data_IF_984377226640
#
_entry.id   IF_984377226640
#
_cell.length_a   1.000
_cell.length_b   1.000
_cell.length_c   1.000
_cell.angle_alpha   90.00
_cell.angle_beta   90.00
_cell.angle_gamma   90.00
#
_symmetry.space_group_name_H-M   'P 1'
#
loop_
_entity.id
_entity.type
_entity.pdbx_description
1 polymer ?
#
# COMPACT_ATOMS: atom_id res chain seq x y z
N UNK A 1 39.42 21.66 40.21
CA UNK A 1 38.65 21.10 38.85
C UNK A 1 37.06 21.94 38.64
N UNK A 2 36.11 21.77 39.51
CA UNK A 2 35.11 22.95 39.78
C UNK A 2 35.07 24.47 39.21
N UNK A 3 36.34 24.92 38.99
CA UNK A 3 36.61 26.22 38.87
C UNK A 3 36.76 26.45 37.37
N UNK A 4 37.10 25.38 36.53
CA UNK A 4 36.64 25.57 34.92
C UNK A 4 35.57 24.90 34.06
N UNK A 5 35.04 24.33 35.03
CA UNK A 5 33.59 24.17 34.65
C UNK A 5 32.62 25.48 34.63
N UNK A 6 32.56 26.26 35.83
CA UNK A 6 32.34 27.81 35.93
C UNK A 6 32.55 28.62 35.23
N UNK A 7 33.88 28.79 34.70
CA UNK A 7 33.91 29.96 33.51
C UNK A 7 33.67 29.70 32.16
N UNK A 8 33.07 28.33 31.68
CA UNK A 8 32.85 27.43 30.35
C UNK A 8 31.76 27.20 30.58
N UNK A 9 30.97 27.37 31.95
CA UNK A 9 29.52 26.80 31.76
C UNK A 9 28.61 27.18 30.69
N UNK A 10 28.70 28.82 29.86
CA UNK A 10 27.59 29.08 28.81
C UNK A 10 28.32 27.94 27.72
N UNK A 11 29.59 27.64 27.77
CA UNK A 11 29.62 26.62 26.38
C UNK A 11 29.15 25.39 26.07
N UNK A 12 29.45 24.51 27.51
CA UNK A 12 28.69 23.90 28.19
C UNK A 12 27.46 23.46 27.70
N UNK A 13 26.53 24.43 27.74
CA UNK A 13 24.86 24.82 28.14
C UNK A 13 24.51 25.11 26.77
N UNK A 14 25.97 25.75 26.04
CA UNK A 14 25.63 26.16 24.46
C UNK A 14 25.63 24.47 23.73
N UNK A 15 26.42 23.64 23.94
CA UNK A 15 26.89 22.30 23.14
C UNK A 15 25.81 21.60 23.65
N UNK A 16 25.40 21.40 24.92
CA UNK A 16 24.69 20.32 25.46
C UNK A 16 22.91 21.48 24.34
N UNK A 17 22.69 22.30 24.19
CA UNK A 17 21.88 23.01 23.39
C UNK A 17 21.63 22.44 22.14
N UNK A 18 23.14 22.88 21.31
CA UNK A 18 22.90 22.35 20.13
C UNK A 18 22.96 20.94 19.88
N UNK A 19 23.22 19.73 21.05
CA UNK A 19 23.17 18.66 21.15
C UNK A 19 21.66 18.04 21.23
N UNK A 20 21.22 19.21 21.90
CA UNK A 20 20.05 18.55 22.33
C UNK A 20 19.00 18.94 21.31
N UNK A 21 19.07 20.64 20.42
CA UNK A 21 18.25 20.62 18.74
C UNK A 21 18.91 19.30 18.22
N UNK A 22 19.83 18.78 18.13
CA UNK A 22 20.51 18.13 17.05
C UNK A 22 19.91 16.53 17.26
N UNK A 23 19.81 16.24 18.42
CA UNK A 23 19.23 14.78 18.83
C UNK A 23 17.79 14.57 19.19
N UNK A 24 17.05 15.74 19.47
CA UNK A 24 15.45 16.04 19.68
C UNK A 24 14.98 17.03 19.04
N UNK A 25 15.35 17.58 18.18
CA UNK A 25 14.37 18.19 17.42
C UNK A 25 14.20 17.70 16.65
N UNK A 26 13.37 17.97 15.67
CA UNK A 26 12.23 16.60 15.22
C UNK A 26 12.43 16.56 13.86
N UNK A 27 13.69 16.64 13.39
CA UNK A 27 14.51 16.47 11.91
C UNK A 27 13.64 16.44 10.68
N UNK A 28 13.08 18.08 10.73
CA UNK A 28 11.89 18.44 9.95
C UNK A 28 12.12 17.59 7.99
N UNK A 29 13.01 17.39 8.03
CA UNK A 29 13.56 16.98 6.61
C UNK A 29 13.48 15.15 6.71
N UNK A 30 14.02 14.58 7.48
CA UNK A 30 14.19 13.15 7.60
C UNK A 30 12.00 12.65 7.65
N UNK A 31 11.25 13.60 8.42
CA UNK A 31 9.98 13.45 8.60
C UNK A 31 9.39 13.63 7.08
N UNK A 32 9.85 14.75 6.60
CA UNK A 32 8.98 14.56 5.34
C UNK A 32 9.29 14.07 4.51
N UNK A 33 10.75 13.73 4.02
CA UNK A 33 10.84 12.55 3.52
C UNK A 33 10.03 11.22 3.60
N UNK A 34 9.97 10.84 4.78
CA UNK A 34 9.46 9.53 4.95
C UNK A 34 7.58 10.19 4.89
N UNK A 35 6.77 10.90 5.11
CA UNK A 35 6.09 11.48 4.56
C UNK A 35 5.66 11.62 2.99
N UNK A 36 6.53 11.81 2.58
CA UNK A 36 6.56 11.88 0.89
C UNK A 36 6.10 10.38 0.25
N UNK A 37 7.07 9.89 1.24
CA UNK A 37 7.05 8.01 1.00
C UNK A 37 5.84 7.69 1.33
N UNK A 38 5.27 7.85 1.96
CA UNK A 38 3.95 7.50 2.21
C UNK A 38 2.99 7.64 1.38
N UNK A 39 2.82 9.33 1.30
CA UNK A 39 1.77 9.23 -0.04
C UNK A 39 1.98 9.01 -0.91
N UNK A 40 3.31 8.45 -1.98
CA UNK A 40 3.39 8.26 -2.89
C UNK A 40 3.25 6.33 -2.83
N UNK A 41 3.16 5.72 -1.83
CA UNK A 41 2.85 4.60 -1.71
C UNK A 41 1.60 4.76 -1.86
N UNK A 42 0.49 5.16 -1.61
CA UNK A 42 -1.02 5.12 -1.06
C UNK A 42 -1.24 5.73 -2.43
N UNK A 43 -1.03 6.76 -3.48
CA UNK A 43 -1.08 7.10 -4.50
C UNK A 43 -0.94 6.13 -5.61
N UNK A 44 0.21 4.72 -5.73
CA UNK A 44 0.35 4.18 -6.12
C UNK A 44 -0.88 2.92 -5.74
N UNK A 45 -0.93 2.64 -4.58
CA UNK A 45 -2.29 1.67 -4.38
C UNK A 45 -3.62 2.61 -4.63
N UNK A 46 -3.96 3.71 -4.93
CA UNK A 46 -4.94 3.72 -5.11
C UNK A 46 -4.74 3.70 -7.01
N UNK A 47 -3.83 3.93 -7.32
CA UNK A 47 -4.20 3.72 -8.77
C UNK A 47 -3.78 2.01 -9.18
N UNK A 48 -3.29 1.37 -8.45
CA UNK A 48 -3.45 -0.19 -8.36
C UNK A 48 -5.42 -0.56 -8.58
N UNK A 49 -6.03 0.72 -7.18
CA UNK A 49 -7.10 -0.43 -7.23
C UNK A 49 -8.13 0.30 -8.08
N UNK A 50 -7.97 1.50 -8.81
CA UNK A 50 -8.64 1.93 -9.92
C UNK A 50 -8.14 0.93 -10.93
N UNK A 51 -7.70 0.66 -11.43
CA UNK A 51 -7.09 -0.35 -12.57
C UNK A 51 -8.23 -1.17 -12.51
N UNK A 52 -8.06 -1.57 -11.05
CA UNK A 52 -8.61 -2.94 -10.73
C UNK A 52 -10.14 -3.09 -10.90
N UNK A 53 -10.88 -2.00 -10.69
CA UNK A 53 -12.12 -1.50 -10.76
C UNK A 53 -12.59 -1.27 -11.98
N UNK A 54 -11.52 -0.60 -12.91
CA UNK A 54 -11.86 -0.64 -14.35
C UNK A 54 -12.01 -1.73 -15.05
N UNK A 55 -10.83 -2.62 -14.79
CA UNK A 55 -11.19 -4.21 -15.23
C UNK A 55 -12.17 -4.93 -14.86
N UNK A 56 -12.64 -5.04 -13.26
CA UNK A 56 -14.10 -5.63 -12.62
C UNK A 56 -15.05 -4.57 -13.65
N UNK A 57 -15.35 -3.67 -13.84
CA UNK A 57 -16.45 -3.05 -14.70
C UNK A 57 -16.53 -4.08 -16.05
N UNK A 58 -15.36 -3.86 -16.81
CA UNK A 58 -15.60 -4.40 -17.99
C UNK A 58 -16.15 -5.83 -17.66
N UNK A 59 -15.55 -6.35 -17.04
CA UNK A 59 -15.97 -8.14 -16.34
C UNK A 59 -17.40 -7.91 -16.39
N UNK A 60 -18.02 -7.09 -15.24
CA UNK A 60 -19.30 -6.77 -14.96
C UNK A 60 -20.35 -6.57 -16.18
N UNK A 61 -19.87 -5.47 -17.15
CA UNK A 61 -20.33 -5.33 -18.31
C UNK A 61 -20.26 -6.31 -19.42
N UNK A 62 -19.58 -6.75 -19.66
CA UNK A 62 -19.93 -8.06 -20.31
C UNK A 62 -20.54 -9.44 -19.68
N UNK A 63 -20.48 -9.74 -18.28
CA UNK A 63 -21.12 -10.51 -17.73
C UNK A 63 -22.89 -9.63 -17.60
N UNK A 64 -23.61 -9.05 -17.66
CA UNK A 64 -24.68 -8.24 -17.45
C UNK A 64 -25.18 -8.25 -19.68
N UNK A 65 -24.18 -8.25 -20.43
CA UNK A 65 -25.10 -8.15 -21.77
C UNK A 65 -25.29 -9.89 -21.31
N UNK A 66 -26.59 -9.98 -21.92
CA UNK A 66 -27.61 -11.09 -22.16
C UNK A 66 -27.14 -12.66 -22.75
N UNK A 67 -26.14 -12.47 -23.57
CA UNK A 67 -25.15 -13.65 -23.94
C UNK A 67 -23.94 -13.87 -23.26
N UNK A 68 -23.63 -14.66 -22.39
CA UNK A 68 -22.69 -15.53 -21.92
C UNK A 68 -21.56 -15.90 -23.04
N UNK A 69 -20.75 -14.85 -23.53
CA UNK A 69 -20.14 -15.32 -24.64
C UNK A 69 -19.44 -16.53 -24.44
N UNK A 70 -19.32 -17.92 -24.73
CA UNK A 70 -19.05 -19.17 -24.86
C UNK A 70 -17.21 -18.99 -24.23
N UNK A 71 -16.48 -18.19 -24.23
CA UNK A 71 -15.13 -17.41 -24.11
C UNK A 71 -15.04 -16.79 -22.61
N UNK A 72 -16.02 -16.44 -22.36
CA UNK A 72 -16.61 -15.78 -20.87
C UNK A 72 -16.90 -17.05 -19.70
N UNK A 73 -18.32 -17.75 -20.23
CA UNK A 73 -18.03 -19.23 -19.61
C UNK A 73 -17.39 -20.03 -19.31
N UNK A 74 -15.96 -20.09 -20.45
CA UNK A 74 -14.80 -21.10 -19.79
C UNK A 74 -14.05 -20.66 -18.98
N UNK A 75 -14.01 -19.50 -18.83
CA UNK A 75 -12.92 -18.56 -18.29
C UNK A 75 -13.53 -19.17 -16.68
N UNK A 76 -14.75 -18.41 -16.66
CA UNK A 76 -15.43 -18.83 -15.28
C UNK A 76 -15.43 -19.68 -14.53
N UNK A 77 -15.45 -20.90 -15.72
CA UNK A 77 -15.31 -22.59 -15.63
C UNK A 77 -14.03 -22.82 -14.79
N UNK A 78 -13.17 -22.53 -15.95
CA UNK A 78 -11.70 -22.96 -15.66
C UNK A 78 -11.23 -22.17 -14.38
N UNK A 79 -11.39 -20.60 -14.16
CA UNK A 79 -10.18 -20.18 -13.16
C UNK A 79 -10.99 -20.06 -11.78
N UNK A 80 -12.17 -19.65 -12.08
CA UNK A 80 -13.38 -19.42 -10.79
C UNK A 80 -14.60 -20.25 -10.18
N UNK A 81 -14.22 -21.80 -10.98
CA UNK A 81 -15.46 -22.80 -10.77
C UNK A 81 -16.79 -22.24 -10.31
N UNK A 82 -16.89 -21.50 -11.37
CA UNK A 82 -18.55 -20.79 -11.42
C UNK A 82 -19.65 -22.33 -11.98
N UNK A 83 -20.41 -22.63 -11.43
CA UNK A 83 -21.62 -23.53 -11.62
C UNK A 83 -23.18 -22.45 -11.69
N UNK A 84 -23.89 -22.93 -12.63
CA UNK A 84 -25.29 -22.69 -12.82
C UNK A 84 -26.13 -22.89 -11.35
N UNK A 85 -27.07 -21.90 -10.62
CA UNK A 85 -27.73 -22.65 -9.68
C UNK A 85 -28.12 -23.78 -9.28
N UNK A 86 -28.68 -24.18 -10.82
CA UNK A 86 -29.48 -25.98 -11.02
C UNK A 86 -28.30 -26.78 -11.68
N UNK A 87 -26.78 -26.20 -11.75
CA UNK A 87 -25.97 -27.16 -12.76
C UNK A 87 -24.83 -28.59 -11.53
N UNK A 88 -24.90 -29.53 -11.82
CA UNK A 88 -24.38 -30.61 -11.12
C UNK A 88 -23.16 -30.63 -11.93
N UNK A 89 -22.00 -30.06 -11.75
CA UNK A 89 -20.99 -30.51 -11.48
C UNK A 89 -19.30 -31.68 -11.47
N UNK A 90 -19.07 -32.15 -12.55
CA UNK A 90 -18.43 -33.50 -12.28
C UNK A 90 -16.83 -33.38 -12.34
N UNK A 91 -16.18 -33.22 -11.38
CA UNK A 91 -14.63 -33.46 -11.51
C UNK A 91 -14.02 -34.95 -11.53
N UNK A 92 -13.80 -35.20 -12.49
CA UNK A 92 -12.41 -36.29 -13.05
C UNK A 92 -11.64 -36.36 -13.15
N UNK A 93 -10.70 -36.63 -12.25
CA UNK A 93 -9.52 -36.82 -11.83
C UNK A 93 -9.02 -38.47 -12.23
N UNK A 94 -8.31 -38.61 -13.58
CA UNK A 94 -7.65 -39.82 -13.70
C UNK A 94 -6.65 -40.08 -12.54
N UNK A 95 -6.78 -41.49 -12.07
CA UNK A 95 -5.84 -42.32 -11.24
C UNK A 95 -4.64 -42.51 -11.80
#
# INVERSE_FOLDING_TARGET
MLSFLSKNILKILFIFFFMWIIFFDENALLRQIKIGNEINSQNKEISRLKKLIKNDSILIENLNSDTLSHELEKILREEYLYSKENEIIYKIEKQ
#
